data_IF_871121226374
#
_entry.id   IF_871121226374
#
_cell.length_a   1.000
_cell.length_b   1.000
_cell.length_c   1.000
_cell.angle_alpha   90.00
_cell.angle_beta   90.00
_cell.angle_gamma   90.00
#
_symmetry.space_group_name_H-M   'P 1'
#
loop_
_entity.id
_entity.type
_entity.pdbx_description
1 polymer ?
#
# COMPACT_ATOMS: atom_id res chain seq x y z
N UNK A 1 14.59 -10.13 20.77
CA UNK A 1 14.91 -8.15 20.39
C UNK A 1 14.04 -7.71 19.85
N UNK A 2 13.50 -6.01 20.28
CA UNK A 2 12.64 -5.75 19.06
C UNK A 2 13.34 -5.37 17.96
N UNK A 3 12.71 -5.86 16.64
CA UNK A 3 13.18 -5.47 15.35
C UNK A 3 13.11 -3.85 15.60
N UNK A 4 14.25 -3.22 14.60
CA UNK A 4 14.06 -1.84 14.58
C UNK A 4 13.33 -1.80 13.55
N UNK A 5 12.09 -1.12 13.28
CA UNK A 5 11.32 -0.96 12.11
C UNK A 5 11.78 0.30 11.77
N UNK A 6 12.58 0.12 10.06
CA UNK A 6 12.20 1.85 9.68
C UNK A 6 11.59 2.34 9.40
N UNK A 7 12.11 4.13 9.35
CA UNK A 7 10.96 5.05 9.01
C UNK A 7 10.24 4.82 7.98
N UNK A 8 8.67 5.25 7.21
CA UNK A 8 8.05 4.71 6.32
C UNK A 8 9.08 5.71 5.27
N UNK A 9 8.92 5.11 3.95
CA UNK A 9 9.53 5.77 2.98
C UNK A 9 8.75 6.77 2.34
N UNK A 10 9.49 8.35 1.74
CA UNK A 10 9.05 9.54 1.78
C UNK A 10 7.71 9.28 0.85
N UNK A 11 6.95 9.69 0.57
CA UNK A 11 5.91 9.89 0.00
C UNK A 11 5.24 10.85 -0.60
N UNK A 12 5.20 12.06 -1.86
CA UNK A 12 5.72 10.93 -3.18
C UNK A 12 7.40 10.50 -2.91
N UNK A 13 7.48 9.19 -3.40
CA UNK A 13 9.38 9.11 -3.49
C UNK A 13 9.54 9.33 -4.84
N UNK A 14 11.04 9.52 -5.09
CA UNK A 14 11.35 10.24 -6.35
C UNK A 14 12.23 8.65 -6.60
N UNK A 15 12.08 8.45 -7.97
CA UNK A 15 12.78 7.17 -8.62
C UNK A 15 13.69 7.71 -9.55
N UNK A 16 14.63 7.40 -10.09
CA UNK A 16 15.45 7.55 -11.15
C UNK A 16 15.44 5.66 -11.73
N UNK A 17 14.34 6.15 -12.98
CA UNK A 17 13.57 5.10 -13.76
C UNK A 17 13.39 5.72 -15.13
N UNK A 18 13.22 5.31 -16.18
CA UNK A 18 11.98 5.65 -17.26
C UNK A 18 10.77 5.17 -16.97
N UNK A 19 9.79 6.20 -17.26
CA UNK A 19 8.60 5.84 -16.95
C UNK A 19 7.96 4.38 -17.30
N UNK A 20 8.35 4.31 -18.64
CA UNK A 20 8.04 2.45 -18.93
C UNK A 20 7.99 1.96 -18.40
N UNK A 21 9.68 1.75 -18.08
CA UNK A 21 10.39 0.80 -17.32
C UNK A 21 9.31 0.69 -15.63
N UNK A 22 9.44 1.53 -15.29
CA UNK A 22 9.02 1.89 -13.89
C UNK A 22 7.54 1.07 -13.90
N UNK A 23 6.35 1.85 -14.92
CA UNK A 23 5.08 1.20 -15.02
C UNK A 23 5.31 -0.31 -14.87
N UNK A 24 6.16 -1.01 -15.54
CA UNK A 24 6.49 -2.55 -15.96
C UNK A 24 6.72 -3.12 -14.63
N UNK A 25 7.45 -2.25 -13.51
CA UNK A 25 7.91 -2.67 -12.00
C UNK A 25 7.07 -2.74 -11.36
N UNK A 26 6.07 -1.59 -11.82
CA UNK A 26 4.87 -1.65 -10.61
C UNK A 26 3.65 -2.57 -11.18
N UNK A 27 3.81 -3.06 -12.44
CA UNK A 27 3.08 -4.46 -12.15
C UNK A 27 3.49 -5.37 -12.01
N UNK A 28 5.09 -5.45 -11.75
CA UNK A 28 5.56 -6.71 -11.22
C UNK A 28 4.98 -7.18 -9.83
N UNK A 29 6.06 -5.47 -9.10
CA UNK A 29 5.21 -5.37 -7.73
C UNK A 29 3.97 -5.66 -7.05
N UNK A 30 2.75 -5.12 -8.15
CA UNK A 30 1.43 -5.52 -7.66
C UNK A 30 1.05 -6.84 -7.67
N UNK A 31 1.75 -8.00 -9.03
CA UNK A 31 2.01 -9.28 -8.79
C UNK A 31 2.64 -9.80 -7.92
N UNK A 32 3.49 -9.63 -7.81
CA UNK A 32 4.25 -10.52 -6.56
C UNK A 32 3.85 -10.32 -4.90
N UNK A 33 3.32 -9.25 -4.63
CA UNK A 33 2.24 -8.75 -3.40
C UNK A 33 0.78 -9.56 -3.53
N UNK A 34 0.05 -10.01 -5.16
CA UNK A 34 -1.11 -10.57 -4.96
C UNK A 34 -2.56 -9.23 -4.93
N UNK A 35 -1.97 -8.19 -5.25
CA UNK A 35 -2.78 -7.23 -5.78
C UNK A 35 -3.48 -6.56 -7.36
N UNK A 36 -4.19 -7.15 -7.59
CA UNK A 36 -5.28 -7.16 -8.63
C UNK A 36 -5.22 -5.69 -9.08
N UNK A 37 -5.11 -5.41 -10.18
CA UNK A 37 -5.01 -4.16 -10.89
C UNK A 37 -6.56 -4.08 -11.70
N UNK A 38 -7.54 -3.17 -11.30
CA UNK A 38 -8.82 -2.41 -11.49
C UNK A 38 -8.11 -1.85 -12.90
N UNK A 39 -8.70 -2.43 -14.02
CA UNK A 39 -8.16 -1.92 -15.54
C UNK A 39 -9.37 -0.91 -15.32
N UNK A 40 -10.87 -0.85 -15.25
CA UNK A 40 -11.74 -0.21 -15.62
C UNK A 40 -11.45 1.17 -14.46
N UNK A 41 -10.87 0.77 -13.80
CA UNK A 41 -10.04 2.72 -12.55
C UNK A 41 -9.09 3.22 -13.07
N UNK A 42 -7.98 2.21 -13.62
CA UNK A 42 -6.82 2.28 -14.18
C UNK A 42 -6.59 3.48 -15.21
N UNK A 43 -5.86 3.84 -15.67
CA UNK A 43 -5.30 4.60 -16.60
C UNK A 43 -4.00 4.95 -16.70
N UNK A 44 -3.25 3.49 -17.62
CA UNK A 44 -1.81 3.89 -17.17
C UNK A 44 -0.77 4.78 -18.47
N UNK A 45 -1.35 5.21 -19.30
CA UNK A 45 -0.89 6.24 -19.89
C UNK A 45 -0.87 7.72 -19.52
N UNK A 46 -1.56 7.65 -18.50
CA UNK A 46 -1.74 8.81 -17.34
C UNK A 46 -0.96 8.91 -16.21
N UNK A 47 -0.41 7.48 -16.23
CA UNK A 47 0.00 6.80 -14.79
C UNK A 47 -0.56 6.45 -14.02
N UNK A 48 -1.77 6.46 -14.22
CA UNK A 48 -2.50 6.09 -12.86
C UNK A 48 -3.10 4.52 -12.87
N UNK A 49 -2.63 4.07 -11.43
CA UNK A 49 -2.98 2.73 -11.73
C UNK A 49 -3.56 2.37 -10.38
N UNK A 50 -4.61 1.54 -10.18
CA UNK A 50 -5.56 1.43 -8.49
C UNK A 50 -5.59 0.24 -9.20
N UNK A 51 -5.95 -0.28 -8.00
CA UNK A 51 -6.25 -1.58 -7.55
C UNK A 51 -7.27 -2.29 -7.15
N UNK A 52 -7.87 -3.31 -7.49
CA UNK A 52 -9.04 -3.78 -6.46
C UNK A 52 -8.88 -3.63 -4.98
N UNK A 53 -9.98 -4.08 -4.32
CA UNK A 53 -9.89 -4.44 -3.12
C UNK A 53 -9.05 -5.47 -2.42
N UNK A 54 -7.97 -5.71 -2.01
CA UNK A 54 -7.62 -7.09 -1.20
C UNK A 54 -7.88 -6.28 0.29
N UNK A 55 -7.86 -8.43 0.74
CA UNK A 55 -8.69 -8.64 1.65
C UNK A 55 -8.05 -9.03 2.72
N UNK A 56 -7.23 -7.93 3.37
CA UNK A 56 -6.19 -8.69 4.79
C UNK A 56 -6.16 -9.32 5.58
N UNK A 57 -7.63 -9.21 6.63
CA UNK A 57 -8.36 -9.32 7.27
C UNK A 57 -9.45 -10.30 7.29
N UNK A 58 -9.70 -11.38 7.98
CA UNK A 58 -11.06 -12.06 7.71
C UNK A 58 -11.73 -12.62 9.15
N UNK A 59 -12.82 -12.44 9.68
CA UNK A 59 -13.30 -13.00 11.11
C UNK A 59 -13.12 -11.56 12.26
N UNK A 60 -13.31 -11.74 13.08
CA UNK A 60 -13.45 -10.67 14.20
C UNK A 60 -12.02 -10.28 14.82
N UNK A 61 -11.38 -11.71 15.39
CA UNK A 61 -10.29 -10.97 15.69
C UNK A 61 -8.42 -10.65 14.65
N UNK A 62 -8.91 -11.29 13.69
CA UNK A 62 -8.10 -11.17 12.56
C UNK A 62 -8.22 -9.83 12.11
N UNK A 63 -9.36 -9.43 11.54
CA UNK A 63 -9.67 -8.42 11.29
C UNK A 63 -9.35 -7.07 11.92
N UNK A 64 -9.72 -7.25 13.04
CA UNK A 64 -9.23 -6.16 14.17
C UNK A 64 -7.87 -5.79 14.41
N UNK A 65 -6.95 -7.15 14.36
CA UNK A 65 -5.63 -6.86 14.94
C UNK A 65 -4.98 -6.54 13.28
N UNK A 66 -5.29 -6.67 11.98
CA UNK A 66 -4.98 -6.15 11.23
C UNK A 66 -5.37 -4.67 10.64
N UNK A 67 -6.62 -4.56 11.02
CA UNK A 67 -6.54 -3.09 10.80
C UNK A 67 -5.50 -2.06 11.57
N UNK A 68 -5.40 -2.52 12.82
CA UNK A 68 -4.73 -1.61 14.38
C UNK A 68 -3.56 -1.73 13.49
N UNK A 69 -3.27 -2.25 12.54
CA UNK A 69 -1.42 -2.53 11.90
C UNK A 69 -1.71 -1.54 10.39
N UNK A 70 -2.62 -1.75 9.34
CA UNK A 70 -3.03 -0.85 8.04
C UNK A 70 -3.98 0.47 8.38
N UNK A 71 -4.57 0.80 9.34
CA UNK A 71 -5.04 2.08 9.74
C UNK A 71 -4.99 2.30 10.97
N UNK A 72 -5.50 3.57 11.30
CA UNK A 72 -5.36 4.69 12.85
C UNK A 72 -7.17 4.67 12.86
N UNK A 73 -7.47 3.91 13.91
CA UNK A 73 -8.54 3.18 14.28
C UNK A 73 -8.84 4.82 15.93
N UNK A 74 -9.59 6.03 15.27
CA UNK A 74 -10.04 6.82 15.91
C UNK A 74 -10.94 6.72 17.39
N UNK A 75 -11.92 5.85 16.98
CA UNK A 75 -12.65 5.53 18.22
C UNK A 75 -13.43 4.16 17.67
N UNK A 76 -13.84 3.06 18.69
CA UNK A 76 -15.26 2.19 17.99
C UNK A 76 -14.40 0.92 18.54
N UNK A 77 -15.54 0.20 19.65
CA UNK A 77 -15.20 -1.42 19.66
C UNK A 77 -16.02 -1.77 18.74
N UNK A 78 -15.95 -1.55 17.11
CA UNK A 78 -16.44 -1.83 16.60
C UNK A 78 -16.41 -3.26 15.84
N UNK A 79 -16.87 -3.94 15.94
CA UNK A 79 -17.02 -5.75 15.75
C UNK A 79 -16.97 -5.87 14.03
N UNK A 80 -15.15 -6.02 14.03
CA UNK A 80 -15.19 -5.85 12.98
C UNK A 80 -14.80 -7.07 12.32
N UNK A 81 -15.57 -7.81 11.24
CA UNK A 81 -15.62 -8.84 10.89
C UNK A 81 -14.72 -8.76 9.34
N UNK A 82 -14.09 -7.66 8.48
CA UNK A 82 -13.26 -7.75 7.46
C UNK A 82 -12.45 -6.76 7.31
N UNK A 83 -11.04 -6.83 7.28
CA UNK A 83 -10.71 -5.24 6.72
C UNK A 83 -9.77 -5.34 5.20
N UNK A 84 -9.94 -4.30 4.14
CA UNK A 84 -9.45 -4.47 2.91
C UNK A 84 -9.07 -3.45 2.72
N UNK A 85 -8.23 -3.14 1.65
CA UNK A 85 -7.52 -1.99 1.37
C UNK A 85 -7.31 -2.11 -0.44
N UNK A 86 -7.33 -0.44 -1.21
CA UNK A 86 -7.08 -0.81 -2.19
C UNK A 86 -5.94 0.53 -2.47
N UNK A 87 -5.09 0.78 -3.80
CA UNK A 87 -4.17 1.10 -3.90
C UNK A 87 -4.57 2.01 -4.73
N UNK A 88 -3.61 3.12 -4.81
CA UNK A 88 -3.99 3.96 -6.06
C UNK A 88 -2.62 4.52 -6.09
N UNK A 89 -1.79 4.21 -7.44
CA UNK A 89 -0.17 4.65 -7.60
C UNK A 89 -0.56 5.39 -8.90
N UNK A 90 0.17 6.50 -8.35
CA UNK A 90 0.47 7.92 -9.35
C UNK A 90 2.11 7.95 -10.10
N UNK A 91 2.29 8.13 -11.26
CA UNK A 91 3.93 8.30 -11.60
C UNK A 91 3.35 9.91 -12.18
N UNK A 92 4.05 10.39 -12.06
CA UNK A 92 4.46 11.67 -12.47
C UNK A 92 6.04 12.39 -12.76
N UNK A 93 5.95 12.39 -14.04
CA UNK A 93 7.35 12.51 -14.59
C UNK A 93 7.81 14.27 -14.20
N UNK A 94 9.08 13.65 -13.84
CA UNK A 94 10.23 15.14 -13.67
C UNK A 94 10.88 15.25 -14.67
N UNK A 95 11.34 14.06 -15.67
CA UNK A 95 11.98 14.84 -16.40
C UNK A 95 12.26 12.85 -17.55
N UNK A 96 12.66 12.88 -19.05
CA UNK A 96 12.85 11.65 -18.93
C UNK A 96 13.21 10.25 -18.61
N UNK A 97 13.88 10.61 -16.88
CA UNK A 97 14.21 9.18 -16.41
C UNK A 97 14.51 9.64 -15.38
N UNK A 98 13.53 10.74 -14.64
CA UNK A 98 13.33 10.83 -13.15
C UNK A 98 11.39 10.76 -13.22
N UNK A 99 11.01 9.82 -12.07
CA UNK A 99 9.98 10.58 -11.87
C UNK A 99 9.56 10.33 -10.29
N UNK A 100 8.30 10.88 -10.16
CA UNK A 100 7.65 10.77 -8.78
C UNK A 100 6.55 9.98 -8.70
N UNK A 101 6.89 9.08 -7.90
CA UNK A 101 6.21 8.07 -7.09
C UNK A 101 4.60 8.49 -6.11
N UNK A 102 3.48 8.47 -6.48
CA UNK A 102 2.90 8.54 -5.00
C UNK A 102 2.22 7.52 -4.79
N UNK A 103 1.72 6.33 -3.70
CA UNK A 103 1.03 5.57 -3.25
C UNK A 103 0.12 6.25 -2.35
N UNK A 104 -1.20 5.91 -2.52
CA UNK A 104 -2.56 6.27 -1.91
C UNK A 104 -2.79 5.01 -1.20
N UNK A 105 -3.43 4.41 0.01
CA UNK A 105 -4.44 3.84 0.43
C UNK A 105 -5.64 4.09 1.00
N UNK A 106 -6.64 3.18 0.01
CA UNK A 106 -8.22 3.51 0.65
C UNK A 106 -8.15 2.10 1.76
N UNK A 107 -8.30 2.34 3.18
CA UNK A 107 -8.34 1.59 3.38
C UNK A 107 -10.08 1.27 4.51
N UNK A 108 -10.32 -0.10 4.45
CA UNK A 108 -11.82 -0.13 4.89
C UNK A 108 -12.11 -0.96 5.89
N UNK A 109 -12.87 -0.80 6.74
CA UNK A 109 -13.46 -2.23 7.82
C UNK A 109 -14.16 -2.74 7.83
N UNK A 110 -14.83 -3.62 7.41
CA UNK A 110 -16.08 -4.06 7.51
C UNK A 110 -16.84 -4.12 9.14
N UNK A 111 -17.69 -3.57 9.61
CA UNK A 111 -17.97 -3.25 10.65
C UNK A 111 -19.51 -2.80 11.14
N UNK A 112 -19.64 -2.58 12.72
CA UNK A 112 -21.43 -2.25 12.50
C UNK A 112 -21.28 -2.43 14.19
N UNK A 113 -22.51 -2.11 14.91
CA UNK A 113 -23.16 -2.28 16.38
C UNK A 113 -24.12 -2.61 16.15
N UNK A 114 -24.32 -4.01 16.03
CA UNK A 114 -25.66 -4.92 15.52
C UNK A 114 -26.35 -5.38 14.99
N UNK A 115 -27.41 -4.90 14.33
CA UNK A 115 -28.14 -5.63 13.08
C UNK A 115 -27.49 -5.60 11.71
N UNK A 116 -26.54 -4.27 11.62
CA UNK A 116 -25.90 -4.11 10.32
C UNK A 116 -24.69 -3.98 10.16
N UNK A 117 -24.10 -4.52 9.24
CA UNK A 117 -22.79 -4.18 8.93
C UNK A 117 -22.72 -3.43 7.65
N UNK A 118 -21.48 -2.90 7.69
CA UNK A 118 -21.36 -2.04 6.00
C UNK A 118 -19.56 -1.53 5.97
N UNK A 119 -19.29 -1.60 4.71
CA UNK A 119 -17.71 -0.99 4.95
C UNK A 119 -17.77 0.13 5.10
N UNK A 120 -17.04 0.68 5.80
CA UNK A 120 -16.47 1.87 7.19
C UNK A 120 -15.00 2.59 6.21
N UNK A 121 -14.74 3.72 5.59
CA UNK A 121 -13.77 3.89 5.20
C UNK A 121 -13.07 4.36 6.82
N UNK A 122 -11.52 3.91 6.75
CA UNK A 122 -10.78 4.18 7.60
C UNK A 122 -9.83 4.85 7.10
N UNK A 123 -8.84 5.74 7.95
CA UNK A 123 -7.47 7.24 8.00
C UNK A 123 -6.39 5.44 7.59
N UNK A 124 -5.80 5.47 6.37
CA UNK A 124 -4.96 4.74 6.42
C UNK A 124 -3.62 5.01 7.53
N UNK A 125 -2.67 4.24 7.95
CA UNK A 125 -1.80 4.21 8.70
C UNK A 125 -0.18 4.64 8.06
N UNK A 126 -0.36 4.52 6.76
CA UNK A 126 0.59 4.55 5.64
C UNK A 126 1.79 3.14 5.51
N UNK A 127 0.87 2.32 6.00
CA UNK A 127 1.83 0.67 5.85
C UNK A 127 1.62 0.39 4.76
N UNK A 128 0.46 0.01 4.41
CA UNK A 128 0.18 -0.41 2.83
C UNK A 128 0.76 0.20 1.87
N UNK A 129 1.17 1.28 1.49
CA UNK A 129 1.66 2.21 1.09
C UNK A 129 3.45 2.36 0.68
N UNK A 130 3.82 2.09 2.41
CA UNK A 130 5.13 2.13 2.51
C UNK A 130 5.62 0.73 2.41
N UNK A 131 5.18 -0.53 2.57
CA UNK A 131 5.37 -1.82 2.33
C UNK A 131 5.31 -2.10 0.19
N UNK A 132 4.70 -0.95 -0.39
CA UNK A 132 4.96 -1.11 -1.73
C UNK A 132 5.60 -0.26 -1.71
N UNK A 133 6.19 0.71 -1.64
CA UNK A 133 6.99 1.38 -2.02
C UNK A 133 8.26 0.71 -1.93
N UNK A 134 8.75 0.03 -0.84
CA UNK A 134 9.92 -0.62 -0.66
C UNK A 134 9.85 -1.64 -1.91
N UNK A 135 8.87 -2.40 -1.76
CA UNK A 135 8.85 -3.69 -3.17
C UNK A 135 8.88 -3.07 -4.34
N UNK A 136 8.60 -1.57 -4.86
CA UNK A 136 9.14 -0.81 -6.03
C UNK A 136 10.35 -0.42 -6.07
N UNK A 137 10.87 0.16 -5.14
CA UNK A 137 12.19 0.63 -4.77
C UNK A 137 13.70 -0.88 -4.70
N UNK A 138 12.96 -1.72 -4.56
CA UNK A 138 14.13 -3.12 -4.71
C UNK A 138 14.05 -3.68 -5.91
N UNK A 139 12.82 -4.07 -6.52
CA UNK A 139 12.87 -3.98 -7.80
C UNK A 139 13.28 -3.01 -8.94
N UNK A 140 13.13 -1.76 -8.66
CA UNK A 140 13.81 -0.56 -9.64
C UNK A 140 15.76 -0.65 -9.14
N UNK A 141 16.05 -0.67 -8.27
CA UNK A 141 17.20 -0.59 -7.81
C UNK A 141 18.02 -1.78 -7.89
N UNK A 142 17.57 -3.13 -7.26
CA UNK A 142 18.03 -4.21 -7.07
C UNK A 142 18.60 -4.54 -5.45
N UNK A 143 18.04 -3.26 -4.51
CA UNK A 143 18.36 -2.95 -2.96
C UNK A 143 17.11 -2.81 -2.24
N UNK A 144 16.76 -3.73 -1.65
CA UNK A 144 16.00 -3.47 -0.70
C UNK A 144 16.13 -2.56 0.66
N UNK A 145 15.34 -1.75 1.03
CA UNK A 145 15.50 -0.57 1.58
C UNK A 145 15.39 -1.08 3.17
N UNK A 146 15.02 -2.34 3.43
CA UNK A 146 14.22 -3.11 5.23
C UNK A 146 15.85 -3.52 4.93
N UNK A 147 16.93 -4.30 4.26
CA UNK A 147 17.95 -4.65 4.66
C UNK A 147 18.90 -4.27 5.10
N UNK A 148 18.77 -2.46 4.73
CA UNK A 148 20.38 -1.30 5.76
C UNK A 148 20.24 -1.49 6.77
N UNK A 149 18.94 -1.84 7.40
CA UNK A 149 19.01 -1.52 8.42
C UNK A 149 19.42 -2.90 9.53
N UNK A 150 19.99 -3.64 9.30
CA UNK A 150 20.57 -4.85 9.85
C UNK A 150 21.82 -4.48 10.56
N UNK A 151 22.22 -3.13 9.50
CA UNK A 151 24.29 -3.11 9.72
C UNK A 151 24.18 -2.18 10.74
N UNK A 152 24.57 -2.22 12.25
CA UNK A 152 25.15 -1.73 12.93
C UNK A 152 25.14 -2.24 14.35
N UNK A 153 26.23 -2.57 14.68
CA UNK A 153 26.74 -3.71 16.09
C UNK A 153 28.20 -3.41 16.25
#
# INVERSE_FOLDING_TARGET
GKTTTRAPLANPYRMASRRDMLLDNIRLALEEKKLIIDEASSRPLDGIIVTQPFVFGRGPLVAQSELKRYAILDFGDNAWSRGQYSLTIEVQSIDGINNNVSVNAKVEGRGGSGLTTEWITLRSSGLAEDEFLVKLVELVTGISPDAQVVVDN
#
